data_IF_097933371525
#
_entry.id   IF_097933371525
#
_cell.length_a   1.000
_cell.length_b   1.000
_cell.length_c   1.000
_cell.angle_alpha   90.00
_cell.angle_beta   90.00
_cell.angle_gamma   90.00
#
_symmetry.space_group_name_H-M   'P 1'
#
loop_
_entity.id
_entity.type
_entity.pdbx_description
1 polymer ?
#
# COMPACT_ATOMS: atom_id res chain seq x y z
N UNK A 1 -61.31 2.83 -28.35
CA UNK A 1 -60.66 1.60 -27.70
C UNK A 1 -60.38 2.16 -26.33
N UNK A 2 -60.00 1.99 -24.64
CA UNK A 2 -59.03 1.65 -23.75
C UNK A 2 -58.21 2.60 -24.28
N UNK A 3 -56.78 2.54 -23.34
CA UNK A 3 -56.79 2.81 -22.19
C UNK A 3 -55.48 4.24 -22.16
N UNK A 4 -54.98 4.80 -21.59
CA UNK A 4 -55.42 5.55 -20.22
C UNK A 4 -54.39 7.16 -19.81
N UNK A 5 -55.20 8.21 -19.20
CA UNK A 5 -54.86 8.11 -17.93
C UNK A 5 -53.29 8.02 -16.93
N UNK A 6 -52.64 8.70 -16.60
CA UNK A 6 -53.19 9.73 -15.41
C UNK A 6 -51.83 10.59 -15.00
N UNK A 7 -51.63 11.71 -15.08
CA UNK A 7 -51.01 12.79 -13.72
C UNK A 7 -49.32 12.77 -13.29
N UNK A 8 -48.93 13.91 -13.37
CA UNK A 8 -48.67 14.66 -12.98
C UNK A 8 -47.52 14.11 -11.46
N UNK A 9 -45.96 14.76 -11.36
CA UNK A 9 -46.00 15.02 -10.08
C UNK A 9 -44.66 15.64 -10.09
N UNK A 10 -44.46 17.22 -9.41
CA UNK A 10 -43.01 17.32 -9.27
C UNK A 10 -42.97 17.76 -7.62
N UNK A 11 -41.61 17.01 -6.99
CA UNK A 11 -41.27 17.03 -5.44
C UNK A 11 -39.58 16.72 -5.24
N UNK A 12 -38.62 17.36 -5.40
CA UNK A 12 -37.92 18.02 -3.84
C UNK A 12 -37.47 16.91 -3.68
N UNK A 13 -36.01 16.61 -3.12
CA UNK A 13 -35.62 16.82 -1.85
C UNK A 13 -33.63 16.68 -2.48
N UNK A 14 -32.98 17.74 -1.43
CA UNK A 14 -31.76 16.88 -1.83
C UNK A 14 -31.32 15.94 -0.91
N UNK A 15 -30.46 14.87 -0.90
CA UNK A 15 -30.07 13.75 -0.68
C UNK A 15 -28.12 14.40 -0.22
N UNK A 16 -28.14 14.69 0.47
CA UNK A 16 -26.57 14.76 0.98
C UNK A 16 -26.22 13.19 2.04
N UNK A 17 -25.97 12.63 0.94
CA UNK A 17 -25.38 11.24 1.21
C UNK A 17 -24.06 11.80 1.86
N UNK A 18 -23.99 11.88 2.76
CA UNK A 18 -22.18 12.06 3.88
C UNK A 18 -20.97 11.01 2.77
N UNK A 19 -20.33 11.25 2.17
CA UNK A 19 -19.30 11.03 1.74
C UNK A 19 -18.20 10.36 3.24
N UNK A 20 -18.83 9.01 3.05
CA UNK A 20 -18.46 7.82 4.05
C UNK A 20 -16.86 8.18 4.36
N UNK A 21 -16.25 8.40 5.04
CA UNK A 21 -14.34 8.16 4.82
C UNK A 21 -14.43 6.54 4.37
N UNK A 22 -14.33 6.91 2.64
CA UNK A 22 -13.40 5.70 2.46
C UNK A 22 -12.31 6.07 2.23
N UNK A 23 -11.97 5.95 3.54
CA UNK A 23 -10.60 5.47 3.14
C UNK A 23 -10.13 4.25 2.52
N UNK A 24 -9.53 4.57 0.90
CA UNK A 24 -9.40 3.42 -0.02
C UNK A 24 -8.20 2.58 1.14
N UNK A 25 -8.55 1.28 1.14
CA UNK A 25 -8.06 0.46 1.87
C UNK A 25 -7.19 0.30 0.45
N UNK A 26 -5.96 0.92 0.32
CA UNK A 26 -4.50 0.69 -1.08
C UNK A 26 -4.36 -0.94 -0.54
N UNK A 27 -4.46 -2.04 -1.27
CA UNK A 27 -4.47 -3.23 -1.48
C UNK A 27 -3.06 -3.46 -1.05
N UNK A 28 -2.73 -5.16 -0.57
CA UNK A 28 -1.49 -5.28 -0.51
C UNK A 28 -0.55 -5.23 -1.92
N UNK A 29 -1.12 -5.84 -2.75
CA UNK A 29 -0.22 -5.29 -4.05
C UNK A 29 -0.42 -3.97 -4.39
N UNK A 30 -1.49 -3.26 -4.22
CA UNK A 30 -1.15 -1.76 -4.76
C UNK A 30 -0.08 -0.97 -3.81
N UNK A 31 0.04 -1.39 -2.38
CA UNK A 31 1.03 -1.05 -1.57
C UNK A 31 2.78 -1.60 -1.79
N UNK A 32 2.62 -2.86 -1.73
CA UNK A 32 4.04 -3.76 -2.25
C UNK A 32 4.42 -4.42 -3.22
N UNK A 33 3.13 -5.03 -4.17
CA UNK A 33 3.75 -5.11 -5.23
C UNK A 33 4.00 -4.08 -6.43
N UNK A 34 4.10 -2.72 -6.57
CA UNK A 34 4.46 -2.18 -7.22
C UNK A 34 5.91 -2.01 -7.82
N UNK A 35 6.30 -1.72 -9.05
CA UNK A 35 7.53 -1.58 -9.49
C UNK A 35 7.83 -0.14 -10.38
N UNK A 36 8.34 0.91 -9.33
CA UNK A 36 8.47 1.56 -10.20
C UNK A 36 9.89 1.83 -11.47
N UNK A 37 9.34 2.11 -12.19
CA UNK A 37 10.58 2.69 -13.73
C UNK A 37 11.53 2.95 -13.00
N UNK A 38 11.84 3.84 -11.83
CA UNK A 38 13.52 4.89 -11.16
C UNK A 38 14.24 3.20 -10.35
N UNK A 39 13.01 2.02 -9.76
CA UNK A 39 13.76 1.21 -9.01
C UNK A 39 15.09 0.20 -9.74
N UNK A 40 16.40 0.62 -9.77
CA UNK A 40 17.08 -0.44 -10.44
C UNK A 40 17.90 -0.87 -9.07
N UNK A 41 18.27 -2.41 -9.49
CA UNK A 41 18.71 -3.30 -8.76
C UNK A 41 20.15 -2.38 -7.98
N UNK A 42 20.50 -2.04 -6.80
CA UNK A 42 21.77 -1.63 -6.45
C UNK A 42 22.34 -2.65 -6.04
N UNK A 43 23.83 -1.59 -5.82
CA UNK A 43 24.71 -2.78 -6.36
C UNK A 43 25.56 -3.32 -4.44
N UNK A 44 24.41 -3.34 -3.93
CA UNK A 44 24.76 -4.32 -2.51
C UNK A 44 24.26 -4.93 -2.10
N UNK A 45 24.18 -6.15 -1.46
CA UNK A 45 23.36 -7.31 -1.35
C UNK A 45 23.24 -7.68 0.45
N UNK A 46 21.87 -7.74 0.65
CA UNK A 46 21.75 -7.77 2.33
C UNK A 46 21.96 -9.75 2.07
N UNK A 47 21.73 -10.41 3.03
CA UNK A 47 21.87 -12.02 3.12
C UNK A 47 20.42 -12.19 4.17
N UNK A 48 19.34 -12.80 3.76
CA UNK A 48 18.01 -13.57 3.99
C UNK A 48 18.30 -14.64 4.69
N UNK A 49 17.86 -15.13 6.11
CA UNK A 49 17.52 -16.51 6.09
C UNK A 49 16.48 -17.53 5.15
N UNK A 50 16.84 -18.82 4.84
CA UNK A 50 16.26 -19.21 3.77
C UNK A 50 14.84 -19.54 3.90
N UNK A 51 14.18 -19.65 4.94
CA UNK A 51 12.88 -19.66 5.58
C UNK A 51 12.52 -18.10 4.87
N UNK A 52 13.28 -16.74 5.02
CA UNK A 52 12.22 -15.34 4.93
C UNK A 52 12.68 -15.87 3.37
N UNK A 53 13.49 -15.77 2.78
CA UNK A 53 13.57 -15.95 1.01
C UNK A 53 12.56 -16.78 0.56
N UNK A 54 12.17 -18.03 0.92
CA UNK A 54 11.28 -18.88 0.62
C UNK A 54 9.73 -18.04 0.57
N UNK A 55 9.75 -17.60 1.75
CA UNK A 55 8.32 -16.79 2.44
C UNK A 55 7.63 -15.33 1.11
N UNK A 56 8.85 -14.69 0.75
CA UNK A 56 9.00 -13.41 -0.01
C UNK A 56 8.90 -14.43 -1.01
N UNK A 57 9.84 -14.81 -1.79
CA UNK A 57 9.31 -15.47 -2.99
C UNK A 57 8.32 -15.71 -3.67
N UNK A 58 7.42 -16.85 -2.48
CA UNK A 58 5.62 -17.33 -2.09
C UNK A 58 4.96 -16.09 -2.49
N UNK A 59 4.99 -14.69 -2.17
CA UNK A 59 4.51 -14.20 -2.41
C UNK A 59 4.61 -13.31 -3.49
N UNK A 60 5.72 -13.05 -3.95
CA UNK A 60 5.60 -12.52 -5.41
C UNK A 60 4.68 -13.71 -6.44
N UNK A 61 5.15 -14.38 -5.96
CA UNK A 61 4.92 -15.68 -7.05
C UNK A 61 3.68 -15.91 -7.49
N UNK A 62 2.68 -15.82 -5.84
CA UNK A 62 0.96 -16.28 -5.74
C UNK A 62 0.46 -15.18 -6.12
N UNK A 63 1.05 -13.64 -5.42
CA UNK A 63 0.20 -12.76 -5.50
C UNK A 63 0.69 -11.84 -6.49
N UNK A 64 1.94 -11.23 -6.30
CA UNK A 64 2.59 -10.67 -7.48
C UNK A 64 2.34 -11.37 -8.91
N UNK A 65 1.93 -12.07 -9.40
CA UNK A 65 1.80 -13.22 -10.51
C UNK A 65 3.35 -12.92 -11.47
N UNK A 66 4.47 -13.50 -10.63
CA UNK A 66 5.66 -13.18 -11.03
C UNK A 66 6.45 -11.84 -11.95
N UNK A 67 5.45 -10.66 -11.60
CA UNK A 67 5.61 -9.37 -12.53
C UNK A 67 6.42 -8.76 -11.39
N UNK A 68 6.82 -8.61 -10.27
CA UNK A 68 7.39 -7.90 -9.79
C UNK A 68 9.21 -8.36 -9.03
N UNK A 69 9.98 -7.95 -9.37
CA UNK A 69 11.52 -8.76 -9.00
C UNK A 69 11.55 -8.80 -7.43
N UNK A 70 12.20 -10.05 -6.69
CA UNK A 70 12.02 -9.96 -5.09
C UNK A 70 12.99 -8.65 -4.50
N UNK A 71 13.80 -7.69 -5.47
CA UNK A 71 14.43 -6.61 -4.77
C UNK A 71 13.64 -5.36 -4.60
N UNK A 72 12.35 -5.19 -5.33
CA UNK A 72 12.00 -4.29 -5.78
C UNK A 72 10.68 -4.11 -4.78
N UNK A 73 10.20 -5.77 -4.32
CA UNK A 73 9.02 -5.87 -3.26
C UNK A 73 9.79 -5.35 -2.19
N UNK A 74 10.94 -6.07 -1.96
CA UNK A 74 11.76 -5.59 -0.54
C UNK A 74 12.07 -4.36 -0.73
N UNK A 75 12.27 -3.56 -0.98
CA UNK A 75 12.78 -1.94 -1.12
C UNK A 75 11.24 -1.13 -0.98
N UNK A 76 9.76 -2.18 -1.41
CA UNK A 76 8.15 -1.58 -0.99
C UNK A 76 8.41 -1.90 0.56
N UNK A 77 8.54 -3.05 1.02
CA UNK A 77 8.44 -3.22 2.52
C UNK A 77 9.76 -2.60 3.37
N UNK A 78 10.66 -1.85 2.77
CA UNK A 78 12.00 -1.29 3.48
C UNK A 78 11.09 0.58 3.44
N UNK A 79 10.86 1.04 2.38
CA UNK A 79 9.96 2.13 2.52
C UNK A 79 8.67 2.55 3.17
N UNK A 80 7.91 1.45 3.00
CA UNK A 80 6.60 1.53 4.33
C UNK A 80 7.00 1.37 5.65
N UNK A 81 8.21 0.23 5.79
CA UNK A 81 8.82 0.18 7.45
C UNK A 81 9.26 1.81 7.90
N UNK A 82 10.58 2.21 7.17
CA UNK A 82 10.68 3.66 7.01
C UNK A 82 9.73 4.76 7.60
N UNK A 83 8.53 4.65 6.53
CA UNK A 83 7.34 5.83 6.94
C UNK A 83 6.86 5.68 8.16
N UNK A 84 6.38 4.35 8.10
CA UNK A 84 5.69 3.84 9.28
C UNK A 84 6.21 4.02 10.78
N UNK A 85 8.01 3.90 10.88
CA UNK A 85 8.53 3.85 11.88
C UNK A 85 9.28 5.16 11.75
N UNK A 86 9.23 6.28 11.10
CA UNK A 86 10.52 7.46 10.62
C UNK A 86 10.66 7.95 12.23
N UNK A 87 9.62 8.37 12.72
CA UNK A 87 9.58 9.35 14.18
C UNK A 87 10.08 8.32 15.55
N UNK A 88 9.84 6.89 15.48
CA UNK A 88 10.61 6.40 16.56
C UNK A 88 12.05 5.68 16.14
N UNK A 89 12.42 5.61 14.76
CA UNK A 89 14.01 5.54 14.48
C UNK A 89 14.58 6.90 14.89
N UNK A 90 13.90 7.62 14.21
CA UNK A 90 14.59 9.56 14.49
C UNK A 90 14.66 9.99 15.81
N UNK A 91 14.06 9.07 16.73
CA UNK A 91 13.98 9.38 18.30
C UNK A 91 15.10 8.89 18.84
N UNK A 92 14.71 7.46 18.78
CA UNK A 92 15.75 6.37 19.34
C UNK A 92 17.39 6.81 18.93
N UNK A 93 17.38 7.07 17.31
CA UNK A 93 18.90 7.06 17.05
C UNK A 93 19.32 8.79 17.39
N UNK A 94 18.36 10.11 17.73
CA UNK A 94 19.23 10.67 18.44
C UNK A 94 19.40 10.24 19.97
N UNK A 95 18.28 9.88 20.62
CA UNK A 95 19.06 9.13 21.83
C UNK A 95 20.26 8.52 22.19
N UNK A 96 20.19 7.42 20.99
CA UNK A 96 21.27 6.50 21.49
C UNK A 96 22.80 7.71 21.11
N UNK A 97 22.79 8.13 19.85
CA UNK A 97 24.18 9.05 18.90
C UNK A 97 24.27 10.33 20.25
N UNK A 98 23.34 10.86 20.94
CA UNK A 98 23.39 11.73 22.10
C UNK A 98 24.25 11.22 23.11
N UNK A 99 24.62 9.67 23.41
CA UNK A 99 25.26 9.09 24.52
C UNK A 99 26.76 8.91 23.85
N UNK A 100 27.41 10.39 23.75
CA UNK A 100 29.20 10.14 23.74
C UNK A 100 29.77 10.97 24.49
N UNK A 101 29.23 12.09 24.86
CA UNK A 101 29.58 12.72 26.06
C UNK A 101 28.58 13.30 26.87
#
# INVERSE_FOLDING_TARGET
>A
MKNANKKRNAIVANNTSAITKNEVQTSYEQTFLQMDTVQARGNKSIYLSPEHHERLTRIIQIIGDDKIPLFAYLNNILDHHFKVFEDAISKEYKEKYKALF
#
